data_IF_130373902768
#
_entry.id   IF_130373902768
#
_cell.length_a   1.000
_cell.length_b   1.000
_cell.length_c   1.000
_cell.angle_alpha   90.00
_cell.angle_beta   90.00
_cell.angle_gamma   90.00
#
_symmetry.space_group_name_H-M   'P 1'
#
loop_
_entity.id
_entity.type
_entity.pdbx_description
1 polymer ?
#
# COMPACT_ATOMS: atom_id res chain seq x y z
N UNK A 1 9.65 1.37 -30.64
CA UNK A 1 9.96 -0.01 -30.35
C UNK A 1 8.33 -0.23 -29.18
N UNK A 2 7.42 -1.08 -29.74
CA UNK A 2 6.92 -1.45 -28.53
C UNK A 2 7.00 -1.71 -27.30
N UNK A 3 7.50 -1.86 -25.93
CA UNK A 3 7.42 -2.62 -25.21
C UNK A 3 6.88 -3.32 -24.41
N UNK A 4 6.57 -4.69 -24.98
CA UNK A 4 5.07 -5.35 -24.13
C UNK A 4 5.24 -5.08 -22.44
N UNK A 5 4.55 -4.48 -22.15
CA UNK A 5 4.64 -4.42 -20.30
C UNK A 5 4.91 -6.26 -19.99
N UNK A 6 5.66 -6.53 -18.69
CA UNK A 6 6.31 -8.14 -18.45
C UNK A 6 4.88 -8.00 -17.62
N UNK A 7 4.53 -9.29 -17.93
CA UNK A 7 3.69 -10.17 -17.20
C UNK A 7 3.50 -10.04 -15.85
N UNK A 8 5.01 -10.31 -15.13
CA UNK A 8 5.22 -9.76 -13.89
C UNK A 8 3.97 -8.59 -12.95
N UNK A 9 4.51 -7.31 -13.89
CA UNK A 9 3.68 -5.79 -13.83
C UNK A 9 2.33 -6.41 -13.96
N UNK A 10 1.85 -6.93 -14.39
CA UNK A 10 0.11 -7.28 -15.15
C UNK A 10 -0.58 -8.14 -13.86
N UNK A 11 0.64 -9.13 -13.27
CA UNK A 11 -0.04 -9.69 -12.20
C UNK A 11 0.01 -9.01 -10.62
N UNK A 12 0.40 -7.71 -10.73
CA UNK A 12 0.84 -6.69 -9.44
C UNK A 12 0.19 -6.32 -9.64
N UNK A 13 -0.11 -5.71 -11.01
CA UNK A 13 -1.24 -4.80 -11.00
C UNK A 13 -2.64 -5.36 -10.67
N UNK A 14 -3.29 -6.58 -11.07
CA UNK A 14 -4.64 -7.12 -11.12
C UNK A 14 -4.52 -7.45 -9.29
N UNK A 15 -3.44 -8.14 -8.50
CA UNK A 15 -3.25 -8.18 -7.04
C UNK A 15 -3.55 -6.56 -6.23
N UNK A 16 -3.09 -5.74 -7.07
CA UNK A 16 -3.35 -4.40 -6.17
C UNK A 16 -4.38 -4.08 -6.51
N UNK A 17 -5.46 -3.95 -7.48
CA UNK A 17 -6.69 -3.45 -8.01
C UNK A 17 -7.80 -4.47 -6.75
N UNK A 18 -7.38 -6.03 -6.77
CA UNK A 18 -8.27 -6.98 -5.96
C UNK A 18 -8.21 -6.23 -5.03
N UNK A 19 -7.28 -5.68 -3.83
CA UNK A 19 -6.78 -5.79 -2.65
C UNK A 19 -7.15 -4.26 -2.77
N UNK A 20 -7.06 -2.98 -2.94
CA UNK A 20 -8.00 -1.62 -3.30
C UNK A 20 -9.08 -1.91 -3.82
N UNK A 21 -9.90 -3.06 -3.80
CA UNK A 21 -11.65 -3.11 -4.67
C UNK A 21 -12.11 -4.27 -3.40
N UNK A 22 -11.90 -5.22 -2.92
CA UNK A 22 -12.57 -6.09 -2.42
C UNK A 22 -11.68 -6.43 -1.16
N UNK A 23 -10.63 -5.77 -0.59
CA UNK A 23 -9.89 -6.54 0.99
C UNK A 23 -10.14 -5.17 2.06
N UNK A 24 -10.34 -3.61 1.40
CA UNK A 24 -10.65 -3.02 2.32
C UNK A 24 -12.08 -3.04 3.16
N UNK A 25 -11.65 -2.06 4.20
CA UNK A 25 -12.57 -1.49 5.17
C UNK A 25 -13.22 -0.32 5.32
N UNK A 26 -14.19 0.03 4.65
CA UNK A 26 -14.26 1.75 4.66
C UNK A 26 -13.58 2.36 3.82
N UNK A 27 -13.07 2.00 3.05
CA UNK A 27 -11.86 2.80 2.05
C UNK A 27 -9.99 2.89 3.08
N UNK A 28 -10.13 1.80 3.99
CA UNK A 28 -9.00 1.64 4.65
C UNK A 28 -8.56 0.41 5.14
N UNK A 29 -7.18 0.35 4.39
CA UNK A 29 -6.47 -1.27 4.44
C UNK A 29 -5.73 -1.33 5.62
N UNK A 30 -5.58 -2.46 5.99
CA UNK A 30 -5.16 -2.93 7.37
C UNK A 30 -3.44 -3.10 6.99
N UNK A 31 -2.63 -2.51 7.88
CA UNK A 31 -1.01 -2.78 7.59
C UNK A 31 -0.89 -4.24 7.12
N UNK A 32 -1.18 -5.63 7.65
CA UNK A 32 -1.05 -6.56 6.96
C UNK A 32 -1.17 -7.11 5.57
N UNK A 33 -2.74 -6.40 5.44
CA UNK A 33 -2.89 -6.75 3.94
C UNK A 33 -1.93 -5.88 3.08
N UNK A 34 -1.47 -4.99 3.09
CA UNK A 34 -0.71 -3.65 2.79
C UNK A 34 1.04 -4.57 2.53
N UNK A 35 1.22 -4.82 3.99
CA UNK A 35 2.78 -5.81 4.32
C UNK A 35 2.26 -6.82 3.16
N UNK A 36 1.75 -7.91 3.26
CA UNK A 36 1.61 -8.86 2.55
C UNK A 36 2.03 -8.74 0.66
N UNK A 37 0.84 -7.70 0.30
CA UNK A 37 1.26 -7.22 -1.03
C UNK A 37 2.09 -6.82 -1.37
N UNK A 38 3.17 -6.37 -0.31
CA UNK A 38 4.50 -5.30 -0.68
C UNK A 38 5.77 -6.80 -0.48
N UNK A 39 5.30 -7.67 0.04
CA UNK A 39 6.33 -8.85 0.32
C UNK A 39 7.18 -8.36 1.45
N UNK A 40 6.41 -7.58 2.52
CA UNK A 40 7.66 -6.93 3.51
C UNK A 40 6.86 -7.44 5.04
N UNK A 41 7.48 -7.45 5.94
CA UNK A 41 7.24 -7.81 7.27
C UNK A 41 6.13 -6.77 7.68
N UNK A 42 5.29 -6.84 9.22
CA UNK A 42 4.31 -6.50 9.23
C UNK A 42 5.01 -5.33 10.06
N UNK A 43 6.14 -5.81 10.89
CA UNK A 43 6.89 -5.01 11.65
C UNK A 43 7.59 -3.90 11.20
N UNK A 44 8.19 -4.54 10.35
CA UNK A 44 9.15 -3.69 9.28
C UNK A 44 7.90 -2.28 8.53
N UNK A 45 6.79 -2.65 8.10
CA UNK A 45 5.85 -1.96 7.63
C UNK A 45 5.31 -0.31 8.39
N UNK A 46 4.96 -1.27 9.59
CA UNK A 46 4.27 -0.46 10.84
C UNK A 46 5.68 0.82 11.28
N UNK A 47 6.93 0.16 11.58
CA UNK A 47 7.85 1.37 11.69
C UNK A 47 8.16 2.13 11.06
N UNK A 48 8.05 1.89 9.57
CA UNK A 48 8.21 2.74 7.99
C UNK A 48 6.95 3.66 8.59
N UNK A 49 6.28 3.69 8.74
CA UNK A 49 4.64 4.69 8.54
C UNK A 49 4.92 5.45 10.17
N UNK A 50 5.07 4.99 10.78
CA UNK A 50 5.68 5.90 12.57
C UNK A 50 6.50 6.38 11.92
N UNK A 51 7.71 6.49 11.26
CA UNK A 51 9.04 6.86 11.04
C UNK A 51 8.39 8.10 9.96
N UNK A 52 7.32 8.13 9.16
CA UNK A 52 6.85 9.00 7.66
C UNK A 52 7.67 8.67 6.84
N UNK A 53 8.60 7.56 6.85
CA UNK A 53 8.89 6.75 5.31
C UNK A 53 7.62 6.35 4.40
N UNK A 54 6.87 6.39 4.48
CA UNK A 54 5.58 5.84 3.62
C UNK A 54 4.87 6.60 3.29
N UNK A 55 4.65 7.58 2.48
CA UNK A 55 3.67 8.33 1.50
C UNK A 55 2.32 8.44 1.41
N UNK A 56 1.89 7.12 1.45
CA UNK A 56 0.68 6.85 1.02
C UNK A 56 -0.01 6.20 2.36
N UNK A 57 0.55 5.85 3.34
CA UNK A 57 0.05 6.01 4.80
C UNK A 57 0.20 7.10 6.02
N UNK A 58 -0.42 6.87 7.41
CA UNK A 58 -0.55 7.80 8.39
C UNK A 58 -0.11 7.06 9.82
N UNK A 59 0.67 7.69 10.64
CA UNK A 59 0.38 7.08 11.90
C UNK A 59 1.59 7.46 12.28
N UNK A 60 1.66 7.31 14.19
CA UNK A 60 1.99 7.81 15.25
C UNK A 60 2.10 6.47 16.34
N UNK A 61 3.13 6.35 16.56
CA UNK A 61 3.59 5.47 18.18
C UNK A 61 4.01 6.42 18.86
N UNK A 62 4.08 7.68 19.16
CA UNK A 62 4.32 8.38 20.27
C UNK A 62 2.98 8.53 21.70
N UNK A 63 1.46 7.91 21.18
CA UNK A 63 0.71 7.94 21.90
C UNK A 63 0.61 6.49 23.32
N UNK A 64 0.12 6.79 24.83
CA UNK A 64 0.34 5.85 25.60
C UNK A 64 -0.87 4.51 25.38
N UNK A 65 0.67 3.19 25.28
CA UNK A 65 0.08 1.67 25.45
C UNK A 65 -0.10 1.14 23.74
N UNK A 66 -0.63 2.21 22.42
CA UNK A 66 -0.49 1.51 21.21
C UNK A 66 -0.17 2.33 20.04
N UNK A 67 0.42 1.93 19.19
CA UNK A 67 0.84 3.29 17.86
C UNK A 67 -0.73 2.77 17.00
N UNK A 68 -1.17 3.67 16.33
CA UNK A 68 -2.02 4.51 15.55
C UNK A 68 -1.64 4.42 13.90
N UNK A 69 -2.28 3.79 12.88
CA UNK A 69 -1.98 3.97 11.85
C UNK A 69 -3.27 3.60 10.82
N UNK A 70 -3.32 4.30 9.58
CA UNK A 70 -4.22 4.29 8.81
C UNK A 70 -3.62 4.01 7.52
N UNK A 71 -3.91 3.79 6.70
CA UNK A 71 -3.83 3.08 4.89
C UNK A 71 -4.59 3.27 3.81
N UNK A 72 -5.13 4.82 3.85
CA UNK A 72 -6.31 4.67 3.12
C UNK A 72 -6.00 4.59 1.52
N UNK A 73 -7.53 3.76 1.02
CA UNK A 73 -7.15 2.95 -0.36
C UNK A 73 -6.63 3.73 -1.76
N UNK A 74 -6.94 5.27 -1.72
CA UNK A 74 -6.84 5.99 -2.45
C UNK A 74 -5.30 6.92 -2.86
N UNK A 75 -4.69 6.95 -1.49
CA UNK A 75 -3.24 7.59 -1.66
C UNK A 75 -2.28 6.23 -1.98
N UNK A 76 -2.69 5.18 -1.26
CA UNK A 76 -2.17 3.95 -1.85
C UNK A 76 -1.78 3.46 -3.24
N UNK A 77 -3.57 3.31 -4.19
CA UNK A 77 -3.52 3.45 -5.34
C UNK A 77 -2.52 4.51 -6.36
N UNK A 78 -2.80 5.77 -5.65
CA UNK A 78 -1.88 6.67 -6.23
C UNK A 78 -0.36 6.59 -6.39
N UNK A 79 -0.27 6.02 -5.25
CA UNK A 79 1.34 6.02 -5.05
C UNK A 79 1.72 4.60 -5.98
N UNK A 80 0.86 3.72 -5.77
CA UNK A 80 1.66 2.36 -6.64
C UNK A 80 1.43 2.24 -8.27
N UNK A 81 0.40 3.23 -8.34
CA UNK A 81 0.14 3.59 -10.08
C UNK A 81 0.47 4.51 -10.23
N UNK A 82 1.32 5.63 -10.00
CA UNK A 82 2.14 7.23 -10.32
C UNK A 82 2.67 7.17 -11.82
N UNK A 83 2.93 5.71 -11.95
CA UNK A 83 3.98 5.90 -13.26
C UNK A 83 3.76 4.64 -14.12
N UNK A 84 1.43 4.53 -14.15
CA UNK A 84 1.16 3.64 -14.55
C UNK A 84 0.00 4.78 -15.62
N UNK A 85 0.28 6.58 -15.49
CA UNK A 85 -0.23 6.99 -16.06
C UNK A 85 0.28 7.49 -16.88
N UNK A 86 0.48 6.79 -18.32
CA UNK A 86 0.56 7.50 -19.29
C UNK A 86 -0.28 6.50 -20.54
N UNK A 87 -1.21 7.41 -21.55
CA UNK A 87 -1.63 7.16 -22.42
C UNK A 87 -1.72 6.05 -23.22
#
# INVERSE_FOLDING_TARGET
MMYKTPDIVKEQREKLYDLCQNHHKDGLLTPRQVAEFLGKDYTWLLNAIYSGAVPFAFGTNKSVGRGNCCIPVLPFWEYMTQHMREN
#
